data_IF_521909180405
#
_entry.id   IF_521909180405
#
_cell.length_a   1.000
_cell.length_b   1.000
_cell.length_c   1.000
_cell.angle_alpha   90.00
_cell.angle_beta   90.00
_cell.angle_gamma   90.00
#
_symmetry.space_group_name_H-M   'P 1'
#
loop_
_entity.id
_entity.type
_entity.pdbx_description
1 polymer ?
#
# COMPACT_ATOMS: atom_id res chain seq x y z
N UNK A 1 14.91 21.74 22.90
CA UNK A 1 14.51 21.18 21.59
C UNK A 1 13.94 21.96 21.03
N UNK A 2 14.15 22.27 19.70
CA UNK A 2 13.26 23.46 19.16
C UNK A 2 11.69 22.24 18.25
N UNK A 3 10.72 22.76 18.55
CA UNK A 3 9.63 22.30 18.76
C UNK A 3 9.12 22.41 16.92
N UNK A 4 8.96 21.22 16.24
CA UNK A 4 8.73 21.59 14.63
C UNK A 4 7.52 22.79 14.28
N UNK A 5 7.65 23.35 13.82
CA UNK A 5 6.89 24.58 13.76
C UNK A 5 6.31 24.12 12.26
N UNK A 6 4.65 23.61 12.32
CA UNK A 6 4.09 22.66 11.31
C UNK A 6 3.81 24.06 10.16
N UNK A 7 4.27 24.28 9.05
CA UNK A 7 3.70 25.31 8.41
C UNK A 7 2.28 25.60 7.87
N UNK A 8 1.67 26.25 7.87
CA UNK A 8 0.41 27.10 8.28
C UNK A 8 -0.50 26.27 6.92
N UNK A 9 0.69 26.66 5.93
CA UNK A 9 0.07 26.23 4.07
C UNK A 9 -0.13 24.83 3.93
N UNK A 10 0.22 23.83 5.47
CA UNK A 10 -0.64 22.50 5.38
C UNK A 10 -1.44 22.46 5.82
N UNK A 11 -1.88 23.21 6.59
CA UNK A 11 -3.19 23.04 7.64
C UNK A 11 -4.47 24.11 6.66
N UNK A 12 -3.66 25.38 5.69
CA UNK A 12 -4.81 25.71 5.29
C UNK A 12 -5.30 25.19 3.91
N UNK A 13 -4.18 23.81 3.00
CA UNK A 13 -5.08 23.03 2.47
C UNK A 13 -6.31 22.05 2.18
N UNK A 14 -6.73 22.32 3.55
CA UNK A 14 -8.25 21.41 3.96
C UNK A 14 -9.40 22.76 3.47
N UNK A 15 -9.01 23.70 3.19
CA UNK A 15 -10.18 24.33 2.66
C UNK A 15 -10.23 24.83 0.88
N UNK A 16 -9.81 23.90 0.21
CA UNK A 16 -9.67 23.94 -1.37
C UNK A 16 -11.72 23.36 -1.53
N UNK A 17 -12.43 24.25 -1.78
CA UNK A 17 -13.63 24.25 -2.66
C UNK A 17 -13.72 25.07 -3.71
N UNK A 18 -12.78 24.78 -4.63
CA UNK A 18 -12.17 26.02 -5.57
C UNK A 18 -12.80 25.33 -7.01
N UNK A 19 -13.68 26.06 -7.78
CA UNK A 19 -14.22 25.04 -9.18
C UNK A 19 -13.15 24.96 -10.07
N UNK A 20 -11.88 25.10 -9.65
CA UNK A 20 -10.69 24.64 -10.95
C UNK A 20 -9.37 23.89 -10.30
N UNK A 21 -9.61 23.29 -9.22
CA UNK A 21 -8.63 22.40 -8.80
C UNK A 21 -7.18 22.55 -9.65
N UNK A 22 -6.20 23.19 -9.18
CA UNK A 22 -4.76 22.64 -9.86
C UNK A 22 -4.12 21.48 -10.62
N UNK A 23 -3.70 21.38 -11.06
CA UNK A 23 -3.04 19.97 -11.13
C UNK A 23 -2.67 19.35 -10.04
N UNK A 24 -1.57 20.30 -9.52
CA UNK A 24 -0.71 19.79 -8.06
C UNK A 24 -2.04 19.61 -7.30
N UNK A 25 -3.11 20.37 -6.95
CA UNK A 25 -4.29 20.14 -5.78
C UNK A 25 -4.64 18.62 -6.44
N UNK A 26 -5.10 18.13 -7.39
CA UNK A 26 -5.70 17.25 -7.87
C UNK A 26 -4.62 15.78 -7.48
N UNK A 27 -3.03 16.24 -7.74
CA UNK A 27 -2.26 15.63 -7.57
C UNK A 27 -2.14 14.65 -6.17
N UNK A 28 -2.13 16.04 -5.12
CA UNK A 28 -2.01 15.55 -3.76
C UNK A 28 -3.48 15.12 -3.45
N UNK A 29 -4.51 15.24 -3.67
CA UNK A 29 -5.71 14.49 -3.78
C UNK A 29 -6.19 13.22 -3.27
N UNK A 30 -5.12 12.95 -4.78
CA UNK A 30 -5.47 11.74 -5.39
C UNK A 30 -4.69 10.66 -4.52
N UNK A 31 -3.21 11.17 -4.23
CA UNK A 31 -2.11 10.95 -3.00
C UNK A 31 -2.72 10.45 -1.97
N UNK A 32 -3.32 11.72 -1.42
CA UNK A 32 -4.21 11.38 0.24
C UNK A 32 -5.36 10.30 0.01
N UNK A 33 -5.92 9.93 -1.10
CA UNK A 33 -6.74 9.76 -1.10
C UNK A 33 -6.36 7.76 -1.04
N UNK A 34 -5.48 7.35 -2.06
CA UNK A 34 -4.54 6.15 -2.15
C UNK A 34 -3.82 5.75 -1.19
N UNK A 35 -2.65 6.86 -0.55
CA UNK A 35 -2.65 6.49 0.89
C UNK A 35 -3.11 6.22 2.11
N UNK A 36 -4.43 6.55 1.71
CA UNK A 36 -5.46 6.51 3.35
C UNK A 36 -4.65 8.04 4.51
N UNK A 37 -4.10 8.63 3.52
CA UNK A 37 -3.63 9.62 4.77
C UNK A 37 -2.13 9.35 5.26
N UNK A 38 -1.72 7.89 4.98
CA UNK A 38 -0.94 7.19 5.68
C UNK A 38 0.41 8.30 4.77
N UNK A 39 1.51 8.97 5.33
CA UNK A 39 2.42 9.56 4.82
C UNK A 39 3.72 9.29 4.06
N UNK A 40 4.19 7.54 4.76
CA UNK A 40 5.00 7.06 4.07
C UNK A 40 4.62 5.92 2.81
N UNK A 41 3.40 6.12 2.73
CA UNK A 41 2.85 5.35 2.01
C UNK A 41 2.55 6.47 0.82
N UNK A 42 2.67 7.60 1.10
CA UNK A 42 1.95 8.92 0.21
C UNK A 42 3.47 8.89 -0.43
N UNK A 43 4.92 8.90 0.33
CA UNK A 43 6.14 8.83 -0.14
C UNK A 43 6.18 7.83 -1.16
N UNK A 44 6.27 6.67 -0.73
CA UNK A 44 6.02 5.94 -1.26
C UNK A 44 5.79 5.65 -2.77
N UNK A 45 4.55 5.89 -3.20
CA UNK A 45 3.77 6.46 -4.37
C UNK A 45 4.15 7.25 -5.00
N UNK A 46 4.37 7.93 -4.51
CA UNK A 46 5.53 9.29 -5.17
C UNK A 46 6.33 8.79 -5.74
N UNK A 47 7.18 8.83 -5.35
CA UNK A 47 8.48 7.25 -5.90
C UNK A 47 8.47 6.88 -6.26
N UNK A 48 7.34 5.86 -6.59
CA UNK A 48 6.71 4.95 -7.33
C UNK A 48 6.41 5.97 -9.06
N UNK A 49 5.46 6.95 -8.79
CA UNK A 49 5.14 7.41 -9.85
C UNK A 49 5.23 8.62 -10.95
N UNK A 50 6.56 9.02 -9.92
CA UNK A 50 7.80 10.11 -10.88
C UNK A 50 8.03 9.56 -12.42
N UNK A 51 8.08 9.98 -13.10
CA UNK A 51 8.80 9.87 -14.48
C UNK A 51 9.19 11.18 -14.84
N UNK A 52 10.78 11.40 -15.23
CA UNK A 52 11.77 12.28 -15.49
C UNK A 52 11.44 13.24 -14.45
N UNK A 53 11.22 12.81 -13.14
CA UNK A 53 10.90 14.42 -12.28
C UNK A 53 9.93 15.26 -12.06
N UNK A 54 8.92 14.76 -13.17
CA UNK A 54 7.54 14.99 -13.01
C UNK A 54 6.65 13.60 -12.14
N UNK A 55 5.26 14.35 -11.98
CA UNK A 55 3.98 13.29 -11.54
C UNK A 55 2.49 14.10 -11.93
N UNK A 56 1.87 13.06 -12.72
CA UNK A 56 0.47 13.87 -12.80
C UNK A 56 -0.37 12.96 -12.09
N UNK A 57 -1.34 13.47 -12.13
CA UNK A 57 -2.69 12.66 -11.63
C UNK A 57 -2.98 10.87 -12.14
N UNK A 58 -2.68 11.12 -13.70
CA UNK A 58 -2.61 9.82 -13.82
C UNK A 58 -1.91 8.54 -13.77
N UNK A 59 -0.50 9.04 -13.42
CA UNK A 59 0.57 8.14 -13.24
C UNK A 59 -0.08 7.49 -11.81
N UNK A 60 -0.64 8.28 -10.37
CA UNK A 60 -1.25 7.45 -9.55
C UNK A 60 -2.21 6.19 -9.60
N UNK A 61 -1.72 5.19 -9.38
CA UNK A 61 -2.74 4.36 -9.66
C UNK A 61 -3.75 3.80 -8.37
N UNK A 62 -4.61 3.90 -8.77
CA UNK A 62 -5.79 3.55 -7.07
C UNK A 62 -5.36 1.50 -7.36
N UNK A 63 -5.65 1.60 -6.32
CA UNK A 63 -5.41 -0.79 -5.73
C UNK A 63 -6.99 -0.94 -5.92
N UNK A 64 -7.47 -1.65 -6.87
CA UNK A 64 -8.84 -2.36 -6.90
C UNK A 64 -8.47 -3.56 -6.46
N UNK A 65 -8.64 -4.24 -5.18
CA UNK A 65 -8.59 -4.98 -4.38
C UNK A 65 -9.75 -6.01 -5.38
N UNK A 66 -8.80 -7.07 -5.70
CA UNK A 66 -10.00 -8.55 -6.29
C UNK A 66 -10.58 -9.11 -5.24
N UNK A 67 -11.38 -10.45 -5.53
CA UNK A 67 -12.42 -11.30 -4.43
C UNK A 67 -11.51 -11.59 -3.19
N UNK A 68 -12.28 -11.48 -2.17
CA UNK A 68 -12.22 -11.77 -0.95
C UNK A 68 -10.44 -13.07 -0.80
N UNK A 69 -10.16 -12.46 0.02
CA UNK A 69 -8.74 -13.36 0.88
C UNK A 69 -9.38 -14.94 1.63
N UNK A 70 -9.02 -16.28 0.88
CA UNK A 70 -9.36 -17.43 1.47
C UNK A 70 -8.56 -17.48 3.06
N UNK A 71 -8.52 -18.57 3.60
CA UNK A 71 -7.81 -18.55 5.00
C UNK A 71 -6.20 -18.19 4.59
N UNK A 72 -5.72 -19.59 3.54
CA UNK A 72 -4.61 -19.27 2.99
C UNK A 72 -3.89 -18.28 3.14
N UNK A 73 -3.95 -17.44 2.04
CA UNK A 73 -3.96 -16.17 1.58
C UNK A 73 -3.58 -14.98 2.75
N UNK A 74 -5.06 -15.27 3.50
CA UNK A 74 -4.69 -14.72 5.20
C UNK A 74 -3.69 -14.40 5.90
N UNK A 75 -3.18 -15.85 6.10
CA UNK A 75 -1.71 -15.88 7.13
C UNK A 75 -0.78 -15.94 6.57
N UNK A 76 -0.77 -15.81 5.39
CA UNK A 76 0.39 -15.85 4.29
C UNK A 76 1.04 -13.86 4.48
N UNK A 77 -0.36 -12.91 4.26
CA UNK A 77 -0.41 -12.12 3.60
C UNK A 77 -0.27 -11.55 5.65
N UNK A 78 -1.03 -11.97 6.47
CA UNK A 78 -0.66 -11.49 7.79
C UNK A 78 0.92 -11.44 7.75
N UNK A 79 1.80 -12.65 7.66
CA UNK A 79 3.10 -12.80 8.13
C UNK A 79 3.69 -11.72 7.46
N UNK A 80 3.48 -11.65 6.01
CA UNK A 80 4.56 -10.63 5.15
C UNK A 80 4.29 -9.34 5.76
N UNK A 81 2.87 -8.58 6.40
CA UNK A 81 2.76 -7.21 6.73
C UNK A 81 3.31 -7.68 7.91
N UNK A 82 3.50 -8.13 9.03
CA UNK A 82 3.97 -8.18 10.03
C UNK A 82 5.60 -8.00 9.60
N UNK A 83 6.16 -9.03 8.92
CA UNK A 83 7.86 -8.75 8.88
C UNK A 83 8.25 -8.19 7.81
N UNK A 84 7.20 -7.16 7.12
CA UNK A 84 7.60 -6.48 5.88
C UNK A 84 8.07 -6.86 4.83
N UNK A 85 9.20 -8.29 4.50
CA UNK A 85 9.82 -8.57 3.32
C UNK A 85 10.07 -9.81 4.31
N UNK A 86 9.51 -10.95 3.22
CA UNK A 86 9.94 -12.20 3.54
C UNK A 86 9.93 -13.11 2.59
N UNK A 87 11.27 -13.94 2.47
CA UNK A 87 11.96 -15.10 1.43
C UNK A 87 11.16 -15.96 1.66
N UNK A 88 10.12 -16.57 -0.20
CA UNK A 88 9.73 -17.36 -0.27
C UNK A 88 9.86 -18.56 0.80
N UNK A 89 11.22 -19.49 0.77
CA UNK A 89 11.52 -20.88 1.28
C UNK A 89 11.02 -20.54 2.90
N UNK A 90 11.52 -19.12 3.00
CA UNK A 90 10.99 -18.90 4.81
C UNK A 90 9.32 -19.34 5.15
N UNK A 91 8.50 -18.72 4.03
CA UNK A 91 7.29 -18.67 4.36
C UNK A 91 6.75 -20.42 4.02
N UNK A 92 7.46 -20.76 3.19
CA UNK A 92 7.36 -22.48 3.21
C UNK A 92 7.51 -23.04 3.87
N UNK A 93 8.60 -22.94 4.56
CA UNK A 93 9.25 -23.58 5.78
C UNK A 93 8.05 -23.14 7.13
N UNK A 94 7.52 -21.97 7.08
CA UNK A 94 6.80 -21.83 8.32
C UNK A 94 5.70 -22.37 8.16
N UNK A 95 4.93 -22.81 6.67
CA UNK A 95 3.36 -22.98 5.88
C UNK A 95 3.70 -24.48 5.19
N UNK A 96 4.36 -25.33 5.75
CA UNK A 96 4.55 -26.86 5.08
C UNK A 96 3.71 -27.37 4.86
N UNK A 97 2.57 -27.27 5.60
CA UNK A 97 1.33 -28.11 5.26
C UNK A 97 0.26 -27.03 4.28
N UNK A 98 0.76 -25.84 4.04
CA UNK A 98 -0.23 -25.11 3.02
C UNK A 98 0.20 -24.68 1.70
N UNK A 99 -0.64 -24.66 0.87
CA UNK A 99 0.39 -24.33 -0.38
C UNK A 99 0.89 -22.89 -0.80
N UNK A 100 1.72 -22.77 -0.34
CA UNK A 100 2.63 -21.23 0.08
C UNK A 100 2.61 -20.17 -1.59
N UNK A 101 3.36 -21.35 -2.43
CA UNK A 101 3.48 -20.93 -3.84
C UNK A 101 2.38 -20.41 -4.63
N UNK A 102 1.58 -21.39 -4.50
CA UNK A 102 0.10 -21.06 -5.53
C UNK A 102 -0.27 -19.99 -4.44
N UNK A 103 0.09 -20.21 -3.12
CA UNK A 103 -0.96 -18.68 -2.46
C UNK A 103 -0.35 -17.30 -2.56
N UNK A 104 1.21 -17.14 -2.64
CA UNK A 104 1.46 -16.08 -3.07
C UNK A 104 1.24 -15.25 -4.36
N UNK A 105 1.62 -16.13 -5.21
CA UNK A 105 1.13 -16.27 -6.74
C UNK A 105 -0.33 -15.92 -6.95
N UNK A 106 -1.47 -16.25 -6.16
CA UNK A 106 -2.71 -15.78 -6.14
C UNK A 106 -2.76 -14.09 -5.50
N UNK A 107 -1.26 -14.31 -4.43
CA UNK A 107 -1.94 -12.79 -3.68
C UNK A 107 -1.23 -11.73 -5.04
N UNK A 108 -0.36 -11.95 -5.71
CA UNK A 108 0.81 -11.45 -6.67
C UNK A 108 -0.11 -11.11 -7.93
N UNK A 109 -0.89 -11.86 -8.20
CA UNK A 109 -2.49 -11.64 -9.11
C UNK A 109 -3.28 -10.60 -8.71
N UNK A 110 -3.11 -10.45 -7.45
CA UNK A 110 -4.44 -9.86 -6.78
C UNK A 110 -3.59 -7.90 -6.13
N UNK A 111 -2.41 -8.13 -6.79
CA UNK A 111 -1.63 -7.13 -6.32
C UNK A 111 -1.25 -6.69 -4.68
N UNK A 112 -1.74 -7.77 -3.94
CA UNK A 112 -1.36 -7.95 -2.35
C UNK A 112 -0.51 -7.77 -2.10
N UNK A 113 0.73 -8.57 -2.85
CA UNK A 113 2.07 -8.68 -2.53
C UNK A 113 3.03 -8.86 -3.86
N UNK A 114 4.12 -8.21 -4.03
CA UNK A 114 5.11 -8.50 -5.18
C UNK A 114 6.37 -9.55 -4.89
N UNK A 115 6.77 -10.02 -5.33
CA UNK A 115 8.30 -10.67 -5.43
C UNK A 115 9.72 -10.18 -5.84
N UNK A 116 10.05 -9.97 -5.25
CA UNK A 116 11.50 -9.53 -5.90
C UNK A 116 12.77 -10.11 -5.13
N UNK A 117 13.42 -10.79 -5.74
CA UNK A 117 14.51 -11.23 -4.99
C UNK A 117 14.23 -12.67 -4.59
N UNK A 118 13.55 -13.34 -5.02
CA UNK A 118 12.79 -14.41 -3.93
C UNK A 118 12.22 -14.22 -2.80
N UNK A 119 12.04 -12.54 -2.04
CA UNK A 119 11.22 -11.83 -1.32
C UNK A 119 9.84 -11.33 -2.04
N UNK A 120 8.80 -11.68 -0.67
CA UNK A 120 7.85 -11.42 -0.99
C UNK A 120 7.43 -9.91 0.25
N UNK A 121 7.25 -8.66 -0.41
CA UNK A 121 6.65 -7.64 0.05
C UNK A 121 5.32 -7.39 -0.09
N UNK A 122 5.05 -6.66 0.58
CA UNK A 122 3.49 -5.26 0.57
C UNK A 122 3.68 -4.18 -0.41
N UNK A 123 3.26 -4.18 -1.63
CA UNK A 123 3.45 -2.73 -1.99
C UNK A 123 3.12 -1.76 -1.57
N UNK A 124 3.12 -0.68 -1.90
CA UNK A 124 2.79 0.81 -0.81
C UNK A 124 1.57 0.84 -0.87
N UNK A 125 1.33 1.02 -2.30
CA UNK A 125 -0.51 1.13 -2.71
C UNK A 125 -1.77 0.04 -2.20
N UNK A 126 -0.98 -1.44 -1.80
CA UNK A 126 -1.63 -2.47 -1.30
C UNK A 126 -1.69 -2.51 0.33
N UNK A 127 -1.05 -1.72 1.10
CA UNK A 127 -0.76 -1.97 2.55
C UNK A 127 -2.16 -1.21 2.99
N UNK A 128 -2.72 -0.44 2.95
CA UNK A 128 -3.57 -0.06 3.50
C UNK A 128 -5.10 -0.88 3.11
N UNK A 129 -5.60 -1.75 2.01
CA UNK A 129 -6.23 -2.64 1.22
C UNK A 129 -5.93 -3.65 2.04
N UNK A 130 -4.36 -4.31 2.26
CA UNK A 130 -4.46 -5.44 2.89
C UNK A 130 -4.80 -5.62 4.55
N UNK A 131 -3.75 -4.27 5.30
CA UNK A 131 -4.63 -4.08 6.74
C UNK A 131 -5.93 -4.76 6.90
N UNK A 132 -6.93 -3.86 5.94
CA UNK A 132 -8.79 -3.31 6.10
C UNK A 132 -9.03 -4.94 5.73
N UNK A 133 -8.54 -5.25 5.01
CA UNK A 133 -8.73 -7.38 4.56
C UNK A 133 -8.47 -8.25 5.71
N UNK A 134 -7.35 -7.72 6.70
CA UNK A 134 -6.95 -8.80 7.72
C UNK A 134 -8.08 -8.20 8.67
N UNK A 135 -8.30 -7.07 9.23
CA UNK A 135 -9.24 -6.88 10.11
C UNK A 135 -10.74 -6.96 9.73
N UNK A 136 -10.86 -7.39 8.40
CA UNK A 136 -12.34 -7.86 8.29
C UNK A 136 -12.53 -9.27 9.05
N UNK A 137 -11.39 -10.28 8.73
CA UNK A 137 -11.51 -11.59 9.76
C UNK A 137 -10.67 -11.58 10.81
N UNK A 138 -10.48 -10.30 11.63
CA UNK A 138 -10.39 -10.18 12.78
C UNK A 138 -8.54 -10.87 13.39
N UNK A 139 -8.02 -10.82 12.14
CA UNK A 139 -6.50 -11.05 12.51
C UNK A 139 -5.42 -9.74 12.71
N UNK A 140 -6.47 -8.61 12.82
CA UNK A 140 -5.50 -7.35 13.30
C UNK A 140 -6.74 -7.06 14.11
N UNK A 141 -6.21 -6.24 15.14
CA UNK A 141 -6.87 -5.40 16.30
C UNK A 141 -7.01 -3.97 16.00
#
# INVERSE_FOLDING_TARGET
MPYPKPNPAWTASWSVRDETASIEAVTFEKLRRVSAGNPGVALAIWAESVTDGQIAPGSIEAFEPGLALDEDAAVVLWTVVAQESVAVDRLTALFDRRPVEATVQGLVERGFVEVTDGRVTVPARALHPAVAALERRGMLW
#
